data_IF_521151957614
#
_entry.id   IF_521151957614
#
_cell.length_a   1.000
_cell.length_b   1.000
_cell.length_c   1.000
_cell.angle_alpha   90.00
_cell.angle_beta   90.00
_cell.angle_gamma   90.00
#
_symmetry.space_group_name_H-M   'P 1'
#
loop_
_entity.id
_entity.type
_entity.pdbx_description
1 polymer ?
#
# COMPACT_ATOMS: atom_id res chain seq x y z
N UNK A 1 -61.02 -20.93 -41.75
CA UNK A 1 -59.66 -22.30 -41.39
C UNK A 1 -58.49 -20.99 -40.77
N UNK A 2 -59.22 -21.28 -39.62
CA UNK A 2 -59.00 -21.28 -38.13
C UNK A 2 -58.36 -22.85 -37.70
N UNK A 3 -57.35 -23.34 -37.86
CA UNK A 3 -56.09 -23.78 -36.86
C UNK A 3 -55.95 -23.00 -35.35
N UNK A 4 -56.91 -23.57 -34.05
CA UNK A 4 -56.14 -22.50 -32.89
C UNK A 4 -55.87 -23.80 -32.37
N UNK A 5 -54.03 -23.41 -31.71
CA UNK A 5 -53.48 -24.25 -30.70
C UNK A 5 -53.59 -23.94 -29.75
N UNK A 6 -54.23 -24.91 -28.91
CA UNK A 6 -54.92 -24.63 -26.85
C UNK A 6 -53.50 -24.68 -25.99
N UNK A 7 -53.76 -24.10 -25.20
CA UNK A 7 -53.47 -23.79 -23.69
C UNK A 7 -52.37 -24.64 -23.12
N UNK A 8 -51.32 -23.96 -22.73
CA UNK A 8 -50.51 -24.59 -21.37
C UNK A 8 -50.74 -23.34 -20.42
N UNK A 9 -51.23 -23.68 -18.80
CA UNK A 9 -51.89 -23.24 -18.00
C UNK A 9 -50.48 -22.08 -17.42
N UNK A 10 -51.09 -21.12 -16.83
CA UNK A 10 -50.22 -20.14 -16.18
C UNK A 10 -49.88 -21.10 -14.80
N UNK A 11 -48.63 -20.86 -14.40
CA UNK A 11 -47.95 -21.47 -12.98
C UNK A 11 -47.56 -20.35 -12.51
N UNK A 12 -47.66 -19.20 -11.72
CA UNK A 12 -47.92 -20.27 -10.22
C UNK A 12 -46.68 -19.58 -8.96
N UNK A 13 -46.97 -18.36 -8.67
CA UNK A 13 -46.32 -18.05 -7.56
C UNK A 13 -44.43 -17.40 -7.70
N UNK A 14 -44.79 -16.68 -7.83
CA UNK A 14 -43.62 -15.38 -7.60
C UNK A 14 -43.48 -15.23 -6.25
N UNK A 15 -42.92 -16.26 -5.73
CA UNK A 15 -42.53 -16.05 -3.87
C UNK A 15 -41.27 -15.04 -4.31
N UNK A 16 -41.63 -13.88 -3.76
CA UNK A 16 -40.21 -13.25 -3.36
C UNK A 16 -39.96 -13.62 -2.03
N UNK A 17 -38.72 -14.51 -2.14
CA UNK A 17 -38.25 -14.52 -0.93
C UNK A 17 -37.26 -13.35 -0.87
N UNK A 18 -38.11 -12.87 -0.20
CA UNK A 18 -37.59 -11.58 0.82
C UNK A 18 -36.39 -12.37 1.40
N UNK A 19 -35.01 -12.49 1.45
CA UNK A 19 -34.09 -12.62 1.95
C UNK A 19 -33.58 -11.35 2.63
N UNK A 20 -34.03 -11.45 4.05
CA UNK A 20 -33.93 -10.11 5.26
C UNK A 20 -32.60 -10.89 5.59
N UNK A 21 -32.20 -9.42 4.88
CA UNK A 21 -30.43 -9.16 5.35
C UNK A 21 -30.60 -8.59 6.69
N UNK A 22 -30.16 -10.03 7.86
CA UNK A 22 -30.29 -9.00 9.20
C UNK A 22 -28.77 -8.61 9.08
N UNK A 23 -29.24 -7.56 10.55
CA UNK A 23 -27.86 -6.74 10.58
C UNK A 23 -26.91 -7.26 10.56
N UNK A 24 -25.47 -7.43 9.74
CA UNK A 24 -24.42 -7.63 10.23
C UNK A 24 -23.31 -7.68 11.29
N UNK A 25 -23.39 -8.79 11.70
CA UNK A 25 -22.61 -8.41 13.81
C UNK A 25 -21.31 -7.47 13.13
N UNK A 26 -21.58 -6.46 14.13
CA UNK A 26 -20.98 -5.47 13.94
C UNK A 26 -19.38 -5.33 14.10
N UNK A 27 -18.76 -6.85 14.14
CA UNK A 27 -17.30 -7.06 14.28
C UNK A 27 -16.84 -7.71 12.67
N UNK A 28 -17.91 -8.49 11.89
CA UNK A 28 -17.95 -8.71 10.64
C UNK A 28 -17.55 -7.77 9.38
N UNK A 29 -17.89 -6.38 9.75
CA UNK A 29 -17.74 -5.28 8.83
C UNK A 29 -16.17 -4.89 9.12
N UNK A 30 -16.07 -4.60 10.42
CA UNK A 30 -14.52 -4.00 10.99
C UNK A 30 -13.62 -5.25 10.48
N UNK A 31 -13.60 -6.75 10.62
CA UNK A 31 -12.82 -7.31 10.43
C UNK A 31 -12.08 -7.20 8.97
N UNK A 32 -13.77 -7.29 7.80
CA UNK A 32 -13.50 -7.48 6.52
C UNK A 32 -12.72 -5.84 5.74
N UNK A 33 -12.99 -4.74 6.87
CA UNK A 33 -12.19 -3.37 6.43
C UNK A 33 -10.85 -3.52 6.26
N UNK A 34 -10.61 -4.40 8.39
CA UNK A 34 -9.15 -4.49 7.82
C UNK A 34 -8.42 -5.25 7.00
N UNK A 35 -9.20 -6.27 6.83
CA UNK A 35 -8.45 -7.51 5.80
C UNK A 35 -8.44 -6.27 4.70
N UNK A 36 -9.20 -5.76 4.10
CA UNK A 36 -9.44 -5.03 2.59
C UNK A 36 -8.17 -4.25 2.72
N UNK A 37 -7.76 -3.36 4.04
CA UNK A 37 -6.73 -2.76 3.83
C UNK A 37 -4.94 -3.40 4.31
N UNK A 38 -5.27 -4.38 4.50
CA UNK A 38 -4.28 -5.59 4.71
C UNK A 38 -3.59 -5.64 2.94
N UNK A 39 -4.52 -5.97 2.35
CA UNK A 39 -4.62 -6.50 0.69
C UNK A 39 -4.43 -5.19 0.10
N UNK A 40 -4.90 -3.93 0.64
CA UNK A 40 -4.22 -2.60 -0.73
C UNK A 40 -2.88 -2.35 -0.18
N UNK A 41 -2.46 -2.33 1.23
CA UNK A 41 -1.06 -2.50 1.15
C UNK A 41 -0.52 -3.37 0.84
N UNK A 42 -0.64 -4.78 1.10
CA UNK A 42 0.23 -5.90 -0.08
C UNK A 42 0.71 -5.56 -1.46
N UNK A 43 -0.65 -4.85 -2.00
CA UNK A 43 -0.84 -4.33 -3.51
C UNK A 43 0.57 -3.17 -3.93
N UNK A 44 0.28 -2.35 -2.34
CA UNK A 44 0.94 -1.25 -2.94
C UNK A 44 2.26 -1.60 -2.63
N UNK A 45 2.71 -2.33 -1.48
CA UNK A 45 4.28 -2.68 -1.55
C UNK A 45 4.72 -3.53 -2.50
N UNK A 46 4.17 -4.34 -3.22
CA UNK A 46 4.44 -5.25 -4.03
C UNK A 46 4.87 -3.66 -5.39
N UNK A 47 3.96 -3.00 -5.71
CA UNK A 47 4.38 -2.27 -7.01
C UNK A 47 5.63 -1.29 -6.72
N UNK A 48 5.83 -0.70 -5.08
CA UNK A 48 6.75 -0.21 -4.33
C UNK A 48 8.37 -1.49 -4.55
N UNK A 49 8.60 -2.60 -4.65
CA UNK A 49 9.41 -2.86 -4.23
C UNK A 49 9.47 -3.60 -5.65
N UNK A 50 8.81 -3.94 -6.66
CA UNK A 50 8.94 -3.95 -8.44
C UNK A 50 10.05 -2.74 -8.84
N UNK A 51 9.90 -1.54 -8.68
CA UNK A 51 10.29 -0.46 -9.05
C UNK A 51 11.48 -0.37 -8.27
N UNK A 52 12.07 -0.86 -7.15
CA UNK A 52 13.37 -1.04 -6.20
C UNK A 52 13.91 -2.51 -6.86
N UNK A 53 13.19 -3.50 -7.24
CA UNK A 53 13.94 -4.30 -7.97
C UNK A 53 14.54 -4.53 -9.35
N UNK A 54 13.58 -3.52 -10.02
CA UNK A 54 14.07 -3.19 -11.25
C UNK A 54 15.65 -2.04 -11.64
N UNK A 55 15.82 -1.08 -10.53
CA UNK A 55 16.90 -0.68 -10.14
C UNK A 55 18.41 -1.02 -9.58
N UNK A 56 17.58 -2.31 -9.09
CA UNK A 56 19.10 -3.07 -8.19
C UNK A 56 19.34 -4.27 -9.29
N UNK A 57 18.16 -4.88 -9.83
CA UNK A 57 18.21 -6.05 -11.10
C UNK A 57 19.48 -5.70 -11.98
N UNK A 58 20.02 -4.71 -12.06
CA UNK A 58 20.60 -4.08 -13.31
C UNK A 58 21.78 -3.81 -13.02
N UNK A 59 21.94 -3.83 -11.21
CA UNK A 59 23.39 -3.49 -11.14
C UNK A 59 24.17 -4.63 -10.21
N UNK A 60 23.52 -5.20 -8.96
CA UNK A 60 23.98 -6.32 -8.06
C UNK A 60 22.20 -7.13 -7.58
N UNK A 61 22.33 -8.07 -6.99
CA UNK A 61 21.56 -9.01 -6.38
C UNK A 61 21.12 -8.58 -4.66
N UNK A 62 20.14 -8.46 -4.18
CA UNK A 62 19.81 -8.82 -3.37
C UNK A 62 19.37 -9.81 -2.34
N UNK A 63 19.86 -10.24 -0.88
CA UNK A 63 19.91 -11.29 -0.19
C UNK A 63 18.45 -11.20 0.14
N UNK A 64 17.52 -12.85 0.06
CA UNK A 64 16.24 -13.21 0.49
C UNK A 64 15.68 -11.97 2.19
N UNK A 65 16.76 -12.48 3.01
CA UNK A 65 16.67 -11.93 4.12
C UNK A 65 16.55 -10.09 4.17
N UNK A 66 17.32 -9.63 3.55
CA UNK A 66 17.20 -8.27 2.99
C UNK A 66 15.58 -7.71 2.53
N UNK A 67 15.19 -8.36 1.54
CA UNK A 67 14.04 -8.31 0.98
C UNK A 67 12.66 -8.68 1.96
N UNK A 68 12.97 -9.62 2.64
CA UNK A 68 11.71 -9.89 3.96
C UNK A 68 12.02 -8.65 5.08
N UNK A 69 13.23 -8.35 5.34
CA UNK A 69 13.08 -7.27 6.09
C UNK A 69 12.76 -5.58 5.66
N UNK A 70 12.53 -5.37 4.51
CA UNK A 70 11.95 -4.15 3.80
C UNK A 70 10.80 -4.76 3.80
N UNK A 71 10.11 -5.87 3.63
CA UNK A 71 8.64 -5.74 3.67
C UNK A 71 8.29 -5.26 4.62
N UNK A 72 8.30 -6.35 6.03
CA UNK A 72 8.27 -6.11 7.06
C UNK A 72 8.20 -4.79 7.56
N UNK A 73 9.23 -4.12 7.53
CA UNK A 73 9.65 -2.57 8.23
C UNK A 73 8.07 -1.82 7.18
N UNK A 74 8.52 -1.71 6.07
CA UNK A 74 7.68 -0.58 5.09
C UNK A 74 5.90 -1.56 5.71
N UNK A 75 5.91 -2.56 5.40
CA UNK A 75 4.33 -2.61 5.79
C UNK A 75 4.12 -2.56 6.93
N UNK A 76 4.52 -2.20 8.09
CA UNK A 76 3.76 -1.63 9.48
C UNK A 76 3.48 -0.33 9.24
N UNK A 77 4.49 0.65 8.31
CA UNK A 77 4.29 1.71 7.92
C UNK A 77 3.16 2.26 7.03
N UNK A 78 3.04 1.21 6.12
CA UNK A 78 1.87 1.53 5.13
C UNK A 78 0.71 1.55 5.83
N UNK A 79 0.29 0.65 6.66
CA UNK A 79 -0.67 0.13 7.48
C UNK A 79 -0.98 1.26 8.32
N UNK A 80 -0.20 1.91 8.63
CA UNK A 80 -0.43 3.10 9.62
C UNK A 80 -0.26 4.25 8.82
N UNK A 81 -0.24 4.48 7.74
CA UNK A 81 -0.51 5.40 7.08
C UNK A 81 -1.65 5.59 6.48
N UNK A 82 -2.42 4.39 6.62
CA UNK A 82 -3.59 4.37 5.20
C UNK A 82 -4.65 4.29 6.74
N UNK A 83 -4.04 4.02 7.77
CA UNK A 83 -5.26 4.21 8.69
C UNK A 83 -5.32 5.44 9.39
N UNK A 84 -4.42 5.71 8.65
CA UNK A 84 -4.70 7.80 9.48
C UNK A 84 -5.03 9.02 8.39
N UNK A 85 -4.65 8.47 7.19
CA UNK A 85 -4.69 9.19 5.79
C UNK A 85 -5.89 8.98 5.00
N UNK A 86 -6.45 7.32 5.12
CA UNK A 86 -7.22 6.65 4.25
C UNK A 86 -5.64 5.67 2.67
N UNK A 87 -6.72 5.23 2.01
CA UNK A 87 -5.53 4.69 0.54
C UNK A 87 -5.98 6.21 -0.35
N UNK A 88 -4.99 6.86 -0.58
CA UNK A 88 -4.32 7.88 -1.26
C UNK A 88 -3.19 7.49 -2.57
N UNK A 89 -2.85 6.07 -2.03
CA UNK A 89 -2.34 5.53 -3.68
C UNK A 89 -2.03 5.62 -4.43
N UNK A 90 -3.43 6.09 -5.27
CA UNK A 90 -3.21 6.36 -6.56
C UNK A 90 -2.72 7.93 -6.22
N UNK A 91 -2.96 9.02 -5.73
CA UNK A 91 -2.64 9.93 -5.88
C UNK A 91 -0.97 10.20 -5.48
N UNK A 92 -0.38 8.99 -4.68
CA UNK A 92 1.25 9.37 -4.48
C UNK A 92 1.94 8.54 -4.76
N UNK A 93 1.42 7.64 -5.82
CA UNK A 93 2.01 6.80 -6.36
C UNK A 93 3.07 7.00 -7.18
N UNK A 94 3.56 8.02 -7.75
CA UNK A 94 4.82 8.82 -8.42
C UNK A 94 5.64 9.29 -7.60
N UNK A 95 5.60 9.58 -5.99
CA UNK A 95 6.22 10.38 -5.26
C UNK A 95 6.81 8.68 -4.22
N UNK A 96 6.16 7.62 -3.98
CA UNK A 96 6.14 6.70 -3.23
C UNK A 96 7.38 5.71 -4.05
N UNK A 97 7.20 5.77 -5.55
CA UNK A 97 8.04 5.41 -6.66
C UNK A 97 9.09 6.09 -6.46
N UNK A 98 9.27 7.17 -6.88
CA UNK A 98 10.46 8.17 -6.57
C UNK A 98 11.54 7.66 -5.43
N UNK A 99 10.83 7.69 -4.48
CA UNK A 99 10.99 7.33 -3.07
C UNK A 99 11.57 5.64 -2.93
N UNK A 100 11.21 4.78 -4.00
CA UNK A 100 11.64 3.27 -4.11
C UNK A 100 13.03 3.18 -5.16
N UNK A 101 12.96 4.05 -6.06
CA UNK A 101 14.35 4.37 -6.58
C UNK A 101 15.18 5.19 -5.47
N UNK A 102 15.09 5.77 -4.85
CA UNK A 102 16.31 6.21 -4.04
C UNK A 102 16.81 5.33 -2.92
N UNK A 103 15.38 4.35 -2.22
CA UNK A 103 15.93 3.26 -1.69
C UNK A 103 17.20 2.46 -2.47
N UNK A 104 16.72 1.97 -3.69
CA UNK A 104 17.65 1.09 -4.17
C UNK A 104 18.98 1.69 -5.03
N UNK A 105 19.34 3.27 -5.03
CA UNK A 105 20.44 3.72 -5.03
C UNK A 105 21.04 3.66 -3.72
N UNK A 106 20.72 3.75 -2.32
CA UNK A 106 20.99 4.02 -1.83
C UNK A 106 21.67 2.52 -0.81
N UNK A 107 20.70 1.20 -1.21
CA UNK A 107 20.98 0.06 -0.89
C UNK A 107 22.00 -0.47 -1.94
N UNK A 108 22.55 -0.26 -2.82
CA UNK A 108 23.38 -0.47 -3.89
C UNK A 108 24.79 0.22 -3.38
N UNK A 109 24.82 2.07 -2.64
CA UNK A 109 25.65 1.73 -2.08
C UNK A 109 26.89 1.65 -0.58
N UNK A 110 25.25 1.18 -0.25
CA UNK A 110 25.69 0.40 0.75
C UNK A 110 26.26 -0.76 0.93
N UNK A 111 25.66 -1.39 0.03
CA UNK A 111 26.33 -2.56 -0.40
C UNK A 111 28.04 -2.61 -1.20
N UNK A 112 28.38 -1.42 -2.01
CA UNK A 112 29.24 -0.77 -2.47
C UNK A 112 30.58 -1.94 -2.01
N UNK A 113 31.40 -2.60 -2.80
CA UNK A 113 32.72 -3.89 -2.71
C UNK A 113 31.72 -5.34 -1.99
N UNK A 114 31.00 -5.18 -2.05
CA UNK A 114 30.23 -6.54 -2.00
C UNK A 114 29.09 -7.13 -3.10
N UNK A 115 29.16 -8.41 -2.94
CA UNK A 115 28.31 -9.54 -3.73
C UNK A 115 26.90 -9.00 -4.00
N UNK A 116 26.78 -8.28 -3.26
CA UNK A 116 24.77 -8.61 -2.96
C UNK A 116 24.51 -7.71 -1.65
N UNK A 117 23.26 -6.69 -1.97
CA UNK A 117 22.57 -6.56 -0.85
C UNK A 117 22.35 -7.16 0.73
N UNK A 118 22.98 -6.93 2.10
CA UNK A 118 22.86 -8.01 2.67
C UNK A 118 21.88 -6.82 3.63
N UNK A 119 21.17 -7.70 4.73
CA UNK A 119 19.89 -6.68 5.54
C UNK A 119 20.76 -5.57 6.40
N UNK A 120 22.20 -5.47 6.59
CA UNK A 120 22.81 -4.43 6.99
C UNK A 120 22.81 -3.01 5.84
N UNK A 121 23.27 -3.62 4.86
CA UNK A 121 22.82 -2.38 4.27
C UNK A 121 21.25 -1.99 3.73
N UNK A 122 20.71 -2.57 3.52
CA UNK A 122 19.15 -2.46 3.54
C UNK A 122 18.68 -1.72 4.74
N UNK A 123 19.14 -2.00 5.90
CA UNK A 123 18.66 -1.11 7.30
C UNK A 123 19.14 -0.08 7.10
N UNK A 124 20.53 0.08 6.41
CA UNK A 124 20.73 1.52 5.86
C UNK A 124 20.47 2.45 5.37
N UNK A 125 20.23 1.96 4.31
CA UNK A 125 19.36 2.52 3.06
C UNK A 125 17.95 3.07 3.60
N UNK A 126 16.70 2.19 4.07
CA UNK A 126 16.01 2.59 4.79
C UNK A 126 16.09 3.53 5.53
N UNK A 127 17.41 3.84 6.45
CA UNK A 127 17.26 4.85 7.19
C UNK A 127 18.13 6.10 6.48
N UNK A 128 18.25 6.25 5.54
CA UNK A 128 18.59 7.41 5.22
C UNK A 128 17.50 7.73 3.80
N UNK A 129 16.13 6.89 3.11
CA UNK A 129 15.12 7.26 2.96
C UNK A 129 14.35 8.03 4.11
N UNK A 130 13.95 7.37 4.96
CA UNK A 130 13.31 7.52 6.30
C UNK A 130 13.68 9.57 6.96
N UNK A 131 15.19 9.15 7.20
CA UNK A 131 15.83 10.64 6.95
C UNK A 131 15.40 11.70 6.29
N UNK A 132 15.90 11.05 4.88
CA UNK A 132 15.13 12.30 3.75
C UNK A 132 13.24 12.86 4.08
N UNK A 133 12.47 11.58 4.03
CA UNK A 133 11.41 11.77 4.54
C UNK A 133 10.79 12.80 5.42
N UNK A 134 11.39 12.60 6.53
CA UNK A 134 11.89 13.64 7.98
C UNK A 134 11.70 14.84 7.41
N UNK A 135 12.98 15.26 6.96
CA UNK A 135 13.13 16.30 6.21
C UNK A 135 12.50 17.39 5.81
N UNK A 136 12.05 16.51 4.44
CA UNK A 136 10.84 16.17 3.57
C UNK A 136 9.69 17.23 4.61
N UNK A 137 8.96 16.11 5.32
CA UNK A 137 7.94 16.83 5.69
C UNK A 137 8.32 18.24 6.41
N UNK A 138 9.38 17.84 7.61
CA UNK A 138 9.87 19.42 8.45
C UNK A 138 9.59 20.72 7.45
N UNK A 139 9.90 20.81 6.51
CA UNK A 139 10.08 22.04 5.25
C UNK A 139 8.86 22.29 4.83
N UNK A 140 7.98 21.38 4.47
CA UNK A 140 6.90 21.27 3.75
C UNK A 140 5.91 21.79 5.08
N UNK A 141 6.01 21.15 6.10
CA UNK A 141 5.17 21.97 7.33
C UNK A 141 6.14 23.54 7.65
N UNK A 142 6.86 23.60 7.64
CA UNK A 142 7.01 25.13 7.85
C UNK A 142 6.85 26.26 6.11
N UNK A 143 6.56 25.78 5.44
CA UNK A 143 5.91 26.04 3.99
C UNK A 143 4.20 26.39 3.91
N UNK A 144 3.65 25.51 4.93
CA UNK A 144 2.10 25.25 4.92
C UNK A 144 1.65 26.15 6.42
N UNK A 145 2.43 27.20 7.11
CA UNK A 145 1.51 27.92 8.33
C UNK A 145 0.60 28.49 7.50
N UNK A 146 0.32 28.75 5.85
CA UNK A 146 -0.94 29.53 5.67
C UNK A 146 -2.22 28.44 5.77
N UNK A 147 -2.42 27.15 6.09
CA UNK A 147 -3.26 26.41 5.76
C UNK A 147 -3.22 24.70 6.55
N UNK A 148 -3.93 25.15 7.62
CA UNK A 148 -3.91 24.19 8.62
C UNK A 148 -4.18 22.71 8.66
N UNK A 149 -5.04 22.56 7.24
CA UNK A 149 -5.34 21.41 6.68
C UNK A 149 -4.41 20.82 5.57
N UNK A 150 -3.13 21.31 5.51
CA UNK A 150 -2.34 20.55 4.32
C UNK A 150 -1.38 20.23 5.18
N UNK A 151 -1.90 18.50 5.33
CA UNK A 151 -1.25 17.25 5.58
C UNK A 151 0.47 17.31 5.04
N UNK A 152 1.32 17.07 5.44
CA UNK A 152 2.35 17.11 4.55
C UNK A 152 2.55 16.05 3.33
N UNK A 153 1.93 16.78 2.59
CA UNK A 153 1.58 16.28 0.75
C UNK A 153 2.74 15.62 -0.17
N UNK A 154 3.21 14.90 0.80
CA UNK A 154 4.14 14.55 -0.23
C UNK A 154 5.31 13.03 0.69
N UNK A 155 5.07 11.75 0.21
CA UNK A 155 5.52 10.61 0.19
C UNK A 155 4.75 9.82 1.55
N UNK A 156 3.35 10.04 1.69
CA UNK A 156 2.25 9.95 2.96
C UNK A 156 2.48 8.49 3.72
N UNK A 157 3.35 7.36 2.78
CA UNK A 157 3.19 6.18 3.57
C UNK A 157 5.07 5.76 3.38
N UNK A 158 6.09 6.36 3.30
CA UNK A 158 7.20 6.27 3.64
C UNK A 158 7.35 6.94 4.48
N UNK A 159 7.03 8.56 4.82
CA UNK A 159 7.64 9.24 5.79
C UNK A 159 6.69 9.19 7.43
N UNK A 160 5.98 7.70 7.36
CA UNK A 160 5.12 8.06 8.82
C UNK A 160 6.42 7.15 9.97
N UNK A 161 6.82 8.67 10.66
CA UNK A 161 7.33 7.70 12.16
C UNK A 161 6.29 6.92 12.75
N UNK A 162 6.39 5.82 12.95
CA UNK A 162 5.84 4.78 13.76
C UNK A 162 5.96 5.20 15.31
N UNK A 163 5.49 5.45 16.29
CA UNK A 163 5.28 5.56 17.63
C UNK A 163 6.42 4.24 18.05
N UNK A 164 7.22 4.81 19.30
CA UNK A 164 8.33 3.79 19.55
C UNK A 164 7.99 3.06 20.75
#
# INVERSE_FOLDING_TARGET
MNETIPGMQSVGDRTTSSVAVGPAPLGAESAAQEKALEEAVEYVLGDCFFAVGQTIGMRTTVDYDAVVWWHDHFRAKFLAAMRRQGNRWLQDRENVTAVGWMLAERAVRHAAGRDSIDVQAARRAAADVERYCQIRSQRAAQTSDDDPTASPRMAGYWCIRLPR
#
